data_IF_524227014661
#
_entry.id   IF_524227014661
#
_cell.length_a   1.000
_cell.length_b   1.000
_cell.length_c   1.000
_cell.angle_alpha   90.00
_cell.angle_beta   90.00
_cell.angle_gamma   90.00
#
_symmetry.space_group_name_H-M   'P 1'
#
loop_
_entity.id
_entity.type
_entity.pdbx_description
1 polymer ?
#
# COMPACT_ATOMS: atom_id res chain seq x y z
N UNK A 1 41.84 7.91 -6.53
CA UNK A 1 40.75 9.19 -6.52
C UNK A 1 39.37 7.80 -6.69
N UNK A 2 39.02 7.95 -5.45
CA UNK A 2 37.86 7.02 -5.19
C UNK A 2 36.68 7.68 -4.96
N UNK A 3 35.76 7.45 -5.72
CA UNK A 3 34.51 7.78 -5.77
C UNK A 3 33.55 7.87 -4.11
N UNK A 4 32.80 9.46 -3.95
CA UNK A 4 32.35 9.24 -2.97
C UNK A 4 30.82 8.80 -3.10
N UNK A 5 29.90 7.83 -2.97
CA UNK A 5 29.35 7.88 -3.28
C UNK A 5 28.19 8.84 -2.47
N UNK A 6 26.99 9.77 -3.55
CA UNK A 6 26.55 10.71 -2.81
C UNK A 6 24.77 9.39 -2.22
N UNK A 7 25.10 9.05 -1.13
CA UNK A 7 23.95 8.49 -0.39
C UNK A 7 22.87 9.96 -0.25
N UNK A 8 21.83 10.05 -1.43
CA UNK A 8 21.39 11.00 -1.09
C UNK A 8 19.96 10.33 0.65
N UNK A 9 20.01 10.92 1.16
CA UNK A 9 19.09 10.49 2.13
C UNK A 9 17.29 11.00 1.68
N UNK A 10 17.23 11.68 0.80
CA UNK A 10 15.64 11.10 0.16
C UNK A 10 15.47 9.85 -0.74
N UNK A 11 16.49 9.16 -0.63
CA UNK A 11 16.40 7.55 -1.35
C UNK A 11 15.72 6.56 -0.30
N UNK A 12 16.38 6.81 0.71
CA UNK A 12 16.03 6.04 1.92
C UNK A 12 14.56 5.64 2.23
N UNK A 13 13.65 7.07 2.30
CA UNK A 13 11.85 7.27 2.39
C UNK A 13 11.36 6.54 1.11
N UNK A 14 11.82 6.65 0.52
CA UNK A 14 10.90 6.39 -1.13
C UNK A 14 11.64 4.75 -1.04
N UNK A 15 12.73 4.26 -0.77
CA UNK A 15 12.70 3.11 -0.64
C UNK A 15 12.11 1.84 0.46
N UNK A 16 12.03 2.79 1.86
CA UNK A 16 10.98 2.36 2.96
C UNK A 16 9.45 1.89 3.00
N UNK A 17 9.05 2.72 1.80
CA UNK A 17 7.83 2.88 1.47
C UNK A 17 7.40 1.86 0.88
N UNK A 18 8.29 1.39 -0.37
CA UNK A 18 8.22 0.57 -1.36
C UNK A 18 8.32 -1.65 -0.62
N UNK A 19 9.30 -1.09 0.57
CA UNK A 19 9.37 -2.31 1.21
C UNK A 19 7.85 -2.58 1.99
N UNK A 20 7.65 -1.51 2.31
CA UNK A 20 6.41 -1.35 3.47
C UNK A 20 5.46 -2.13 2.68
N UNK A 21 5.09 -1.74 2.07
CA UNK A 21 4.13 -2.19 0.53
C UNK A 21 4.17 -3.69 0.18
N UNK A 22 5.08 -4.09 -0.12
CA UNK A 22 5.11 -5.68 -0.05
C UNK A 22 5.16 -6.47 0.76
N UNK A 23 5.77 -6.32 2.36
CA UNK A 23 5.75 -6.87 3.47
C UNK A 23 4.44 -7.05 4.03
N UNK A 24 3.43 -6.14 3.30
CA UNK A 24 2.19 -5.75 3.68
C UNK A 24 1.66 -6.78 3.37
N UNK A 25 1.87 -6.75 1.93
CA UNK A 25 1.07 -7.82 0.50
C UNK A 25 1.14 -9.28 1.21
N UNK A 26 2.23 -9.54 1.88
CA UNK A 26 2.48 -10.42 2.30
C UNK A 26 1.70 -11.44 3.57
N UNK A 27 1.88 -10.15 4.27
CA UNK A 27 0.55 -10.24 5.88
C UNK A 27 -0.73 -10.61 5.40
N UNK A 28 -0.98 -9.41 4.42
CA UNK A 28 -2.67 -9.73 3.56
C UNK A 28 -2.64 -11.21 3.34
N UNK A 29 -1.47 -11.86 2.48
CA UNK A 29 -1.71 -12.84 2.12
C UNK A 29 -1.93 -14.12 2.86
N UNK A 30 -0.80 -13.71 4.31
CA UNK A 30 -0.89 -14.99 5.04
C UNK A 30 -2.09 -14.60 6.30
N UNK A 31 -2.90 -13.47 5.93
CA UNK A 31 -3.81 -13.76 6.79
C UNK A 31 -5.27 -13.96 6.15
N UNK A 32 -5.44 -14.14 4.74
CA UNK A 32 -6.41 -14.28 3.78
C UNK A 32 -6.11 -16.14 4.32
N UNK A 33 -5.21 -16.54 4.10
CA UNK A 33 -5.05 -18.09 3.87
C UNK A 33 -5.29 -18.37 5.37
N UNK A 34 -4.99 -17.97 6.55
CA UNK A 34 -5.44 -17.92 7.78
C UNK A 34 -6.66 -18.74 7.95
N UNK A 35 -7.02 -20.07 8.86
CA UNK A 35 -8.65 -20.29 8.19
C UNK A 35 -9.59 -19.65 9.35
N UNK A 36 -8.95 -18.47 9.68
CA UNK A 36 -9.74 -17.78 10.53
C UNK A 36 -10.89 -16.65 9.90
N UNK A 37 -10.98 -16.55 8.61
CA UNK A 37 -11.64 -15.54 7.83
C UNK A 37 -12.93 -16.33 7.60
N UNK A 38 -14.34 -15.56 7.90
CA UNK A 38 -15.41 -16.15 7.51
C UNK A 38 -15.30 -16.54 6.26
N UNK A 39 -16.35 -17.68 6.26
CA UNK A 39 -16.32 -18.33 4.82
C UNK A 39 -17.43 -17.43 3.71
N UNK A 40 -18.06 -16.67 4.57
CA UNK A 40 -19.09 -15.14 3.83
C UNK A 40 -18.21 -14.22 3.13
N UNK A 41 -16.89 -14.10 3.17
CA UNK A 41 -15.82 -13.16 2.59
C UNK A 41 -15.95 -11.69 3.08
N UNK A 42 -16.88 -11.93 4.22
CA UNK A 42 -16.80 -10.32 4.52
C UNK A 42 -15.59 -9.72 5.63
N UNK A 43 -15.12 -10.69 6.05
CA UNK A 43 -13.48 -10.47 6.67
C UNK A 43 -12.55 -10.71 5.32
N UNK A 44 -12.45 -10.85 4.56
CA UNK A 44 -11.42 -10.93 3.80
C UNK A 44 -11.87 -9.36 2.97
N UNK A 45 -12.28 -8.62 3.17
CA UNK A 45 -12.75 -7.30 2.86
C UNK A 45 -12.35 -6.22 3.38
N UNK A 46 -12.74 -7.08 4.61
CA UNK A 46 -12.43 -5.58 6.37
C UNK A 46 -10.45 -5.51 5.86
N UNK A 47 -10.06 -7.10 5.90
CA UNK A 47 -8.47 -6.79 6.04
C UNK A 47 -7.64 -6.39 4.83
N UNK A 48 -8.35 -6.28 3.99
CA UNK A 48 -7.72 -5.91 2.24
C UNK A 48 -8.29 -4.18 2.96
N UNK A 49 -9.43 -3.96 3.15
CA UNK A 49 -9.51 -2.02 2.99
C UNK A 49 -8.75 -1.81 4.52
N UNK A 50 -8.05 -2.55 5.18
CA UNK A 50 -7.21 -2.26 6.56
C UNK A 50 -5.64 -1.70 5.64
N UNK A 51 -5.96 -2.79 5.04
CA UNK A 51 -4.51 -2.89 4.17
C UNK A 51 -4.43 -1.70 3.57
N UNK A 52 -5.30 -1.20 2.18
CA UNK A 52 -5.21 -0.08 1.81
C UNK A 52 -5.04 1.21 2.79
N UNK A 53 -5.63 1.13 3.50
CA UNK A 53 -5.56 2.12 4.35
C UNK A 53 -4.06 2.73 4.91
N UNK A 54 -3.54 1.24 5.44
CA UNK A 54 -1.84 1.50 5.70
C UNK A 54 -1.08 2.46 4.62
N UNK A 55 -1.35 1.55 2.89
CA UNK A 55 -0.62 1.89 2.26
C UNK A 55 -1.53 3.83 1.95
N UNK A 56 -2.10 4.30 2.00
CA UNK A 56 -2.40 5.80 2.17
C UNK A 56 -1.48 6.30 2.99
N UNK A 57 -1.26 6.14 4.21
CA UNK A 57 -0.43 6.24 5.07
C UNK A 57 1.61 6.43 4.15
N UNK A 58 1.45 5.19 3.42
CA UNK A 58 2.94 5.29 3.06
C UNK A 58 2.68 6.23 2.16
N UNK A 59 1.90 6.10 1.32
CA UNK A 59 1.91 6.95 -0.46
C UNK A 59 0.67 7.96 0.07
N UNK A 60 1.40 9.46 0.93
CA UNK A 60 0.63 10.24 1.45
C UNK A 60 -0.37 11.42 0.09
N UNK A 61 -1.38 11.83 0.60
CA UNK A 61 -1.47 13.09 -0.60
C UNK A 61 -0.84 14.09 -0.98
N UNK A 62 0.32 14.08 0.10
CA UNK A 62 1.68 14.85 -0.07
C UNK A 62 2.39 15.02 -1.43
N UNK A 63 1.99 13.44 -1.68
CA UNK A 63 3.28 12.68 -2.94
C UNK A 63 2.87 14.00 -4.20
N UNK A 64 3.52 14.87 -4.62
CA UNK A 64 3.98 15.45 -6.14
C UNK A 64 3.69 14.50 -6.95
N UNK A 65 3.11 14.52 -8.04
CA UNK A 65 3.05 13.68 -9.47
C UNK A 65 4.29 14.16 -10.49
N UNK A 66 4.53 15.34 -9.67
CA UNK A 66 5.92 15.55 -10.69
C UNK A 66 7.43 15.27 -10.35
N UNK A 67 7.61 14.87 -9.11
CA UNK A 67 8.49 14.62 -8.38
C UNK A 67 8.65 13.10 -7.98
N UNK A 68 7.10 12.33 -8.28
CA UNK A 68 7.15 10.98 -7.84
C UNK A 68 5.86 10.38 -8.34
N UNK A 69 5.88 10.15 -9.55
CA UNK A 69 4.84 9.79 -10.36
C UNK A 69 4.37 8.35 -9.97
N UNK A 70 5.28 7.45 -9.94
CA UNK A 70 5.36 6.20 -9.61
C UNK A 70 4.38 6.01 -7.99
N UNK A 71 4.89 6.60 -7.27
CA UNK A 71 4.04 7.08 -5.38
C UNK A 71 2.64 7.46 -6.37
N UNK A 72 2.53 8.74 -6.74
CA UNK A 72 1.32 9.36 -7.33
C UNK A 72 0.36 8.18 -7.64
N UNK A 73 0.75 7.29 -8.83
CA UNK A 73 -0.35 6.34 -9.92
C UNK A 73 -0.42 5.12 -8.83
N UNK A 74 0.51 4.88 -7.59
CA UNK A 74 0.29 3.77 -6.54
C UNK A 74 -1.02 4.37 -5.37
N UNK A 75 -1.07 5.59 -5.10
CA UNK A 75 -1.74 6.29 -4.48
C UNK A 75 -2.93 6.26 -4.99
N UNK A 76 -3.55 7.13 -6.69
CA UNK A 76 -4.41 6.93 -7.05
C UNK A 76 -5.25 5.47 -7.38
N UNK A 77 -4.28 4.49 -7.80
CA UNK A 77 -4.86 3.06 -7.54
C UNK A 77 -5.85 2.67 -6.32
N UNK A 78 -4.75 2.71 -5.18
CA UNK A 78 -5.14 2.53 -4.11
C UNK A 78 -6.97 2.97 -3.58
N UNK A 79 -6.91 3.88 -4.07
CA UNK A 79 -8.06 4.95 -3.76
C UNK A 79 -9.20 4.64 -3.85
N UNK A 80 -8.72 3.74 -5.50
CA UNK A 80 -10.12 3.32 -6.49
C UNK A 80 -10.13 1.83 -6.38
N UNK A 81 -9.14 1.40 -5.75
CA UNK A 81 -9.64 -0.35 -5.12
C UNK A 81 -10.54 0.05 -4.01
N UNK A 82 -10.29 1.11 -2.68
CA UNK A 82 -10.59 1.46 -1.64
C UNK A 82 -12.20 1.55 -1.96
N UNK A 83 -12.54 2.24 -2.70
CA UNK A 83 -13.99 2.74 -3.58
C UNK A 83 -14.26 1.45 -4.15
N UNK A 84 -14.20 0.53 -4.77
CA UNK A 84 -14.77 -0.30 -4.92
C UNK A 84 -15.09 -1.56 -4.34
N UNK A 85 -14.17 -1.66 -2.84
CA UNK A 85 -14.63 -2.57 -2.04
C UNK A 85 -15.44 -2.05 -1.25
N UNK A 86 -15.41 -0.93 -0.85
CA UNK A 86 -16.92 0.18 -0.09
C UNK A 86 -17.84 0.13 -0.76
N UNK A 87 -18.11 -0.03 -2.00
CA UNK A 87 -19.25 0.06 -2.90
C UNK A 87 -19.45 -1.26 -2.67
N UNK A 88 -19.16 -2.79 -2.78
CA UNK A 88 -19.27 -4.20 -2.65
C UNK A 88 -19.93 -4.30 -1.46
N UNK A 89 -19.44 -3.62 -0.31
CA UNK A 89 -20.11 -3.97 1.40
C UNK A 89 -21.41 -3.03 1.53
N UNK A 90 -21.91 -2.38 0.28
CA UNK A 90 -22.76 -1.52 0.74
C UNK A 90 -24.10 -2.25 0.07
N UNK A 91 -23.95 -3.24 -0.81
CA UNK A 91 -24.95 -4.08 -1.44
C UNK A 91 -25.54 -5.31 -1.09
#
# INVERSE_FOLDING_TARGET
MGSVSTDNPEDGGRTDRWQSMVVGAFHLDETLDSKEVPVDGSGAAAHALLYLETLLEVFPSSVDPLEDFEGYAVRRMILSLRRALEHQSGH
#
